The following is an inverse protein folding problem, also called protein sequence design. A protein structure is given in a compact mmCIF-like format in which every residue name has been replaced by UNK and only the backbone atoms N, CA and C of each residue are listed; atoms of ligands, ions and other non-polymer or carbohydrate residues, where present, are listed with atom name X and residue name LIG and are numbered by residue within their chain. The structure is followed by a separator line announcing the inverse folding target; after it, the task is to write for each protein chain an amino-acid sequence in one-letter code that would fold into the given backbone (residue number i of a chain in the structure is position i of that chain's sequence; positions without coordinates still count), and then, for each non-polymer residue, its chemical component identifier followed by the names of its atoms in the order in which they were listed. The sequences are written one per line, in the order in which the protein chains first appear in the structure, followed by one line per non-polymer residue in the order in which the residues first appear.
data_IF_695736218567
#
_entry.id   IF_695736218567
#
_cell.length_a   1.000
_cell.length_b   1.000
_cell.length_c   1.000
_cell.angle_alpha   90.00
_cell.angle_beta   90.00
_cell.angle_gamma   90.00
#
_symmetry.space_group_name_H-M   'P 1'
#
loop_
_entity.id
_entity.type
_entity.pdbx_description
1 polymer ?
#
# COMPACT_ATOMS: atom_id res chain seq x y z
N UNK A 1 -1.43 -2.19 -25.27
CA UNK A 1 -1.71 -1.43 -23.67
C UNK A 1 -1.40 -2.17 -22.51
N UNK A 2 -0.54 -2.18 -21.71
CA UNK A 2 -0.01 -3.59 -21.06
C UNK A 2 -1.45 -3.91 -19.95
N UNK A 3 -1.92 -4.82 -19.40
CA UNK A 3 -2.99 -5.23 -18.36
C UNK A 3 -2.60 -4.59 -17.24
N UNK A 4 -2.38 -3.29 -16.57
CA UNK A 4 -2.07 -3.28 -15.37
C UNK A 4 -2.13 -4.43 -14.14
N UNK A 5 -3.22 -5.76 -14.26
CA UNK A 5 -2.55 -6.87 -13.19
C UNK A 5 -1.67 -7.30 -13.46
N UNK A 6 -1.11 -7.55 -14.68
CA UNK A 6 0.31 -7.99 -14.78
C UNK A 6 1.14 -7.32 -14.57
N UNK A 7 1.40 -6.06 -14.96
CA UNK A 7 2.20 -5.51 -14.44
C UNK A 7 2.32 -4.97 -12.64
N UNK A 8 1.38 -5.12 -12.01
CA UNK A 8 1.42 -5.08 -10.65
C UNK A 8 1.85 -6.70 -10.40
N UNK A 9 1.95 -7.15 -10.52
CA UNK A 9 2.26 -8.58 -10.30
C UNK A 9 3.67 -9.04 -10.39
N UNK A 10 4.05 -8.28 -12.03
CA UNK A 10 5.60 -8.49 -12.38
C UNK A 10 6.16 -7.57 -11.47
N UNK A 11 5.74 -5.82 -10.94
CA UNK A 11 6.19 -5.10 -10.26
C UNK A 11 6.47 -5.69 -8.68
N UNK A 12 6.58 -6.37 -8.48
CA UNK A 12 6.42 -6.37 -6.87
C UNK A 12 8.02 -7.06 -6.44
N UNK A 13 7.93 -6.60 -4.79
CA UNK A 13 8.76 -6.79 -4.53
C UNK A 13 9.00 -8.46 -4.05
N UNK A 14 10.11 -9.04 -4.54
CA UNK A 14 10.22 -10.86 -3.73
C UNK A 14 10.00 -10.98 -2.46
N UNK A 15 8.97 -11.99 -2.01
CA UNK A 15 8.75 -12.28 -0.56
C UNK A 15 7.68 -11.37 -0.05
N UNK A 16 6.87 -10.24 -0.95
CA UNK A 16 5.66 -9.66 0.20
C UNK A 16 4.85 -9.41 -0.52
N UNK A 17 4.65 -10.49 -2.02
CA UNK A 17 3.82 -10.97 -2.66
C UNK A 17 2.18 -11.26 -2.03
N UNK A 18 1.79 -11.87 -0.82
CA UNK A 18 0.83 -11.67 0.00
C UNK A 18 -0.02 -10.56 0.90
N UNK A 19 0.96 -9.62 0.51
CA UNK A 19 0.81 -7.88 1.31
C UNK A 19 0.55 -7.12 0.42
N UNK A 20 0.37 -7.26 -1.24
CA UNK A 20 -0.10 -6.74 -2.07
C UNK A 20 -1.51 -6.71 -2.40
N UNK A 21 -2.25 -5.22 -2.72
CA UNK A 21 -3.77 -5.21 -2.88
C UNK A 21 -3.62 -6.34 -4.04
N UNK A 22 -5.12 -7.19 -3.70
CA UNK A 22 -5.67 -8.24 -4.43
C UNK A 22 -6.90 -7.19 -5.91
N UNK A 23 -5.85 -6.90 -6.91
CA UNK A 23 -6.47 -6.30 -7.73
C UNK A 23 -7.51 -6.84 -8.67
N UNK A 24 -7.18 -8.21 -8.77
CA UNK A 24 -7.64 -9.40 -9.73
C UNK A 24 -9.13 -9.55 -8.85
N UNK A 25 -9.23 -10.03 -7.72
CA UNK A 25 -10.27 -10.39 -6.88
C UNK A 25 -11.11 -9.33 -6.74
N UNK A 26 -10.77 -8.06 -6.69
CA UNK A 26 -11.79 -6.26 -6.47
C UNK A 26 -12.19 -6.32 -8.04
N UNK A 27 -11.37 -6.41 -8.84
CA UNK A 27 -12.13 -6.49 -10.28
C UNK A 27 -13.02 -7.16 -10.97
N UNK A 28 -12.79 -8.82 -10.45
CA UNK A 28 -13.91 -9.53 -10.55
C UNK A 28 -15.36 -9.72 -9.91
N UNK A 29 -15.24 -8.98 -8.50
CA UNK A 29 -16.00 -8.44 -7.57
C UNK A 29 -16.89 -7.24 -8.58
N UNK A 30 -16.05 -6.05 -8.96
CA UNK A 30 -16.68 -5.36 -9.49
C UNK A 30 -18.01 -5.83 -11.16
N UNK A 31 -17.41 -6.53 -11.51
CA UNK A 31 -17.98 -7.39 -12.54
C UNK A 31 -18.97 -8.07 -12.32
N UNK A 32 -19.10 -8.46 -11.24
CA UNK A 32 -20.22 -9.26 -10.65
C UNK A 32 -21.26 -8.35 -10.04
N UNK A 33 -20.83 -6.84 -9.51
CA UNK A 33 -21.86 -5.59 -9.17
C UNK A 33 -22.41 -5.32 -10.48
N UNK A 34 -21.74 -4.93 -11.49
CA UNK A 34 -22.03 -4.66 -12.90
C UNK A 34 -23.32 -5.07 -13.36
N UNK A 35 -23.12 -6.92 -13.10
CA UNK A 35 -24.04 -7.48 -14.17
C UNK A 35 -25.39 -7.80 -13.09
N UNK A 36 -25.26 -7.36 -11.55
CA UNK A 36 -26.38 -7.82 -10.88
C UNK A 36 -27.09 -6.09 -10.40
N UNK A 37 -26.64 -4.90 -11.05
CA UNK A 37 -27.02 -3.74 -10.87
C UNK A 37 -28.01 -3.67 -12.11
N UNK A 38 -27.54 -3.94 -13.36
CA UNK A 38 -28.33 -3.98 -14.60
C UNK A 38 -29.57 -5.06 -14.54
N UNK A 39 -29.56 -6.25 -13.87
CA UNK A 39 -30.37 -7.27 -14.02
C UNK A 39 -31.40 -6.67 -12.24
N UNK A 40 -31.29 -5.24 -11.68
CA UNK A 40 -32.32 -4.91 -11.34
C UNK A 40 -32.10 -5.59 -9.92
N UNK A 41 -30.90 -6.26 -9.20
CA UNK A 41 -30.99 -7.07 -8.51
C UNK A 41 -30.92 -7.42 -7.14
N UNK A 42 -29.99 -5.84 -7.48
CA UNK A 42 -29.05 -5.48 -5.94
C UNK A 42 -29.67 -3.99 -5.30
N UNK A 43 -29.79 -3.57 -4.70
CA UNK A 43 -30.11 -2.33 -3.62
C UNK A 43 -28.80 -2.00 -3.79
N UNK A 44 -28.46 -0.29 -4.40
CA UNK A 44 -27.03 0.64 -4.29
C UNK A 44 -26.60 0.51 -3.20
N UNK A 45 -27.02 0.32 -1.80
CA UNK A 45 -26.58 0.56 -0.71
C UNK A 45 -25.76 -0.68 -0.41
N UNK A 46 -26.48 -1.77 -0.61
CA UNK A 46 -25.51 -3.02 -0.07
C UNK A 46 -24.27 -3.32 -1.26
N UNK A 47 -24.25 -2.90 -1.80
CA UNK A 47 -23.30 -3.49 -3.38
C UNK A 47 -21.98 -2.14 -2.82
N UNK A 48 -22.54 -0.74 -2.12
CA UNK A 48 -21.49 0.52 -1.75
C UNK A 48 -20.52 -0.45 -0.52
N UNK A 49 -21.76 -0.87 0.43
CA UNK A 49 -21.27 -1.52 2.08
C UNK A 49 -20.46 -2.56 2.21
N UNK A 50 -20.58 -3.26 0.97
CA UNK A 50 -20.15 -4.71 0.46
C UNK A 50 -18.84 -4.24 0.10
N UNK A 51 -18.76 -3.58 -1.24
CA UNK A 51 -17.57 -2.82 -1.48
C UNK A 51 -16.54 -2.34 -1.21
N UNK A 52 -16.76 -1.30 -0.20
CA UNK A 52 -16.01 -0.75 0.97
C UNK A 52 -15.54 -1.73 2.27
N UNK A 53 -16.25 -2.39 2.47
CA UNK A 53 -15.78 -3.51 3.14
C UNK A 53 -14.54 -4.60 2.64
N UNK A 54 -14.77 -4.67 1.61
CA UNK A 54 -13.40 -5.41 0.82
C UNK A 54 -12.14 -4.41 0.51
N UNK A 55 -12.68 -3.24 0.31
CA UNK A 55 -11.83 -2.47 0.13
C UNK A 55 -10.98 -1.97 1.37
N UNK A 56 -11.38 -1.70 2.78
CA UNK A 56 -11.20 -1.62 3.69
C UNK A 56 -10.00 -3.18 4.27
N UNK A 57 -10.48 -3.97 4.46
CA UNK A 57 -9.85 -5.23 4.24
C UNK A 57 -8.48 -5.02 3.40
N UNK A 58 -8.47 -5.00 2.71
CA UNK A 58 -7.15 -4.96 1.28
C UNK A 58 -6.08 -3.62 2.04
N UNK A 59 -6.89 -2.88 2.56
CA UNK A 59 -5.99 -1.88 2.70
C UNK A 59 -5.40 -1.84 4.24
N UNK A 60 -5.98 -2.51 5.09
CA UNK A 60 -5.51 -2.59 5.98
C UNK A 60 -4.74 -3.62 6.65
N UNK A 61 -4.81 -4.72 5.40
CA UNK A 61 -3.35 -5.72 5.20
C UNK A 61 -2.36 -5.10 5.13
N UNK A 62 -2.14 -4.31 3.57
CA UNK A 62 -0.93 -3.41 3.32
C UNK A 62 -0.25 -2.44 4.44
N UNK A 63 -0.88 -1.82 5.24
CA UNK A 63 -1.02 -0.92 6.39
C UNK A 63 -0.42 -1.39 7.17
N UNK A 64 -0.82 -2.85 7.79
CA UNK A 64 -0.60 -3.21 9.14
C UNK A 64 1.27 -3.93 8.61
N UNK A 65 1.63 -4.68 7.19
CA UNK A 65 2.26 -4.46 6.63
C UNK A 65 3.64 -3.17 7.01
N UNK A 66 2.98 -2.46 6.35
CA UNK A 66 4.03 -1.15 5.96
C UNK A 66 4.34 -1.25 7.34
N UNK A 67 3.72 -1.19 8.78
CA UNK A 67 4.16 -0.26 9.70
C UNK A 67 5.12 -1.75 10.45
N UNK A 68 5.10 -3.44 10.23
CA UNK A 68 5.55 -3.55 10.67
C UNK A 68 6.67 -3.71 9.91
N UNK A 69 7.31 -3.51 8.69
CA UNK A 69 8.44 -2.85 7.89
C UNK A 69 9.33 -1.88 8.65
N UNK A 70 8.51 -0.67 8.88
CA UNK A 70 9.07 0.67 9.05
C UNK A 70 9.29 0.29 10.80
N UNK A 71 9.01 -0.52 11.01
CA UNK A 71 9.54 -0.79 12.78
C UNK A 71 10.82 -1.53 12.43
N UNK A 72 10.75 -2.74 11.96
CA UNK A 72 11.99 -3.17 11.26
C UNK A 72 13.14 -2.44 10.43
N UNK A 73 12.79 -1.41 10.11
CA UNK A 73 13.27 -0.12 9.81
C UNK A 73 14.53 0.27 10.80
N UNK A 74 13.27 0.75 11.38
CA UNK A 74 13.30 1.39 12.65
C UNK A 74 14.25 0.94 13.48
N UNK A 75 13.80 0.08 14.05
CA UNK A 75 14.94 -0.85 14.98
C UNK A 75 16.48 -1.06 14.52
N UNK A 76 16.56 -1.06 12.80
CA UNK A 76 18.03 -1.27 12.48
C UNK A 76 18.36 0.01 12.33
N UNK A 77 17.67 0.80 12.19
CA UNK A 77 18.72 2.44 12.49
C UNK A 77 18.90 3.13 13.82
N UNK A 78 18.43 2.53 14.89
CA UNK A 78 18.64 2.97 16.38
C UNK A 78 19.95 1.89 16.70
N UNK A 79 19.74 0.31 16.28
CA UNK A 79 21.36 -0.41 16.65
C UNK A 79 22.18 0.08 15.74
N UNK A 80 22.18 1.17 14.30
CA UNK A 80 23.53 1.46 14.02
C UNK A 80 23.82 3.10 14.34
N UNK A 81 22.79 3.26 14.89
CA UNK A 81 22.53 4.68 15.72
C UNK A 81 23.92 4.36 16.59
N UNK A 82 23.77 3.45 17.51
CA UNK A 82 24.23 3.22 18.73
C UNK A 82 25.60 2.69 18.62
N UNK A 83 26.29 1.70 17.44
CA UNK A 83 27.11 1.05 17.00
C UNK A 83 28.10 2.65 16.57
N UNK A 84 27.32 3.48 15.70
CA UNK A 84 28.31 5.14 15.58
C UNK A 84 28.47 5.42 16.50
N UNK A 85 28.20 5.81 17.79
CA UNK A 85 28.26 6.18 18.93
C UNK A 85 29.63 6.13 19.67
N UNK A 86 29.79 4.47 20.00
CA UNK A 86 31.04 3.93 20.25
C UNK A 86 31.88 4.46 19.41
N UNK A 87 31.42 4.41 18.31
CA UNK A 87 33.32 4.78 17.36
C UNK A 87 33.17 5.93 17.12
N UNK A 88 32.77 6.92 18.11
CA UNK A 88 33.43 8.19 18.45
C UNK A 88 34.72 8.59 18.50
N UNK A 89 35.52 7.98 18.99
CA UNK A 89 36.75 7.76 20.04
C UNK A 89 37.97 7.65 19.00
N UNK A 90 38.06 6.66 18.46
CA UNK A 90 39.47 6.36 17.35
C UNK A 90 38.93 5.19 16.55
N UNK A 91 37.78 5.24 15.39
CA UNK A 91 37.35 4.17 14.91
C UNK A 91 38.90 3.69 13.53
N UNK A 92 38.80 2.02 13.60
CA UNK A 92 39.49 1.76 12.22
C UNK A 92 38.96 2.15 10.89
N UNK A 93 39.48 2.52 9.68
CA UNK A 93 38.71 2.32 8.32
C UNK A 93 37.97 1.28 8.19
N UNK A 94 38.18 0.38 8.46
CA UNK A 94 37.14 -1.06 7.94
C UNK A 94 35.58 -0.41 9.07
N UNK A 95 35.74 -0.47 9.96
CA UNK A 95 34.48 0.20 10.74
C UNK A 95 33.92 0.81 10.12
N UNK A 96 34.18 2.23 10.05
CA UNK A 96 33.77 3.55 8.70
C UNK A 96 33.07 2.74 7.59
N UNK A 97 33.98 1.95 7.42
CA UNK A 97 33.37 1.56 6.02
C UNK A 97 32.50 0.50 6.17
N UNK A 98 32.29 -0.25 6.80
CA UNK A 98 30.86 -1.44 7.16
C UNK A 98 30.12 -0.34 7.81
N UNK A 99 30.14 0.18 8.54
CA UNK A 99 28.69 1.25 9.04
C UNK A 99 28.16 1.66 7.56
N UNK A 100 28.88 2.20 6.77
CA UNK A 100 28.63 2.87 5.91
C UNK A 100 27.71 2.05 5.04
N UNK A 101 28.22 0.83 4.78
CA UNK A 101 27.31 0.01 3.71
C UNK A 101 26.18 -1.11 4.79
N UNK A 102 26.24 -0.68 5.69
CA UNK A 102 25.23 -0.98 6.51
C UNK A 102 23.83 0.04 6.42
N UNK A 103 24.31 1.44 6.71
CA UNK A 103 23.17 2.66 6.40
C UNK A 103 22.69 2.51 5.08
N UNK A 104 23.94 2.28 4.17
CA UNK A 104 23.16 2.04 2.41
C UNK A 104 22.09 0.81 2.36
N UNK A 105 22.57 0.09 3.01
CA UNK A 105 21.73 -1.27 2.57
C UNK A 105 19.93 -1.02 3.73
N UNK A 106 20.21 -0.08 4.75
CA UNK A 106 19.28 0.15 4.87
C UNK A 106 18.32 1.24 4.09
N UNK A 107 18.54 2.06 3.20
CA UNK A 107 18.72 3.02 2.44
C UNK A 107 17.82 2.19 1.16
N UNK A 108 18.35 1.01 0.88
CA UNK A 108 17.62 0.05 0.36
C UNK A 108 16.17 -0.57 0.29
N UNK A 109 16.05 -0.80 1.97
CA UNK A 109 14.99 -1.46 2.57
C UNK A 109 14.22 0.14 2.17
N UNK A 110 13.87 1.15 2.18
CA UNK A 110 13.53 1.84 2.46
C UNK A 110 13.06 2.33 0.90
N UNK A 111 13.85 2.36 -0.03
CA UNK A 111 13.45 2.21 -1.40
C UNK A 111 12.61 0.73 -1.58
N UNK A 112 12.88 0.01 -0.89
CA UNK A 112 12.03 -1.52 -1.56
C UNK A 112 10.26 -1.18 -0.96
N UNK A 113 10.14 -0.37 0.51
CA UNK A 113 9.27 -0.09 1.22
C UNK A 113 8.23 0.89 0.37
N UNK A 114 9.11 1.74 -0.26
CA UNK A 114 8.49 3.51 -1.01
C UNK A 114 7.83 2.39 -2.09
N UNK A 115 8.62 1.39 -2.80
CA UNK A 115 7.88 0.72 -4.10
C UNK A 115 6.78 -0.39 -4.00
N UNK A 116 6.40 -0.41 -2.43
CA UNK A 116 4.98 -1.65 -2.25
C UNK A 116 4.08 -0.58 -2.10
N UNK A 117 4.54 0.78 -1.12
CA UNK A 117 3.56 1.62 -1.13
C UNK A 117 2.68 2.48 -2.29
N UNK A 118 3.55 2.93 -3.27
CA UNK A 118 3.26 3.17 -4.09
C UNK A 118 2.41 2.34 -5.23
N UNK A 119 3.11 0.84 -5.38
CA UNK A 119 2.84 -0.09 -6.00
C UNK A 119 0.78 -0.07 -5.85
N UNK A 120 0.44 -0.49 -4.56
CA UNK A 120 -0.86 -0.46 -3.94
C UNK A 120 -1.42 0.64 -4.01
N UNK A 121 -0.98 2.26 -3.92
CA UNK A 121 -1.69 2.90 -3.77
C UNK A 121 -2.21 3.55 -5.28
N UNK A 122 -1.14 2.79 -6.31
CA UNK A 122 -2.13 2.86 -7.39
C UNK A 122 -3.17 1.79 -7.56
N UNK A 123 -2.89 0.41 -7.04
CA UNK A 123 -4.22 -0.14 -7.41
C UNK A 123 -5.12 -0.12 -6.62
N UNK A 124 -5.60 0.82 -5.83
CA UNK A 124 -6.58 1.15 -5.22
C UNK A 124 -6.84 2.45 -5.93
N UNK A 125 -6.44 3.44 -6.39
CA UNK A 125 -6.85 4.07 -7.38
C UNK A 125 -7.48 3.58 -8.13
N UNK A 126 -6.72 2.44 -9.00
CA UNK A 126 -7.22 1.97 -10.15
C UNK A 126 -8.41 1.61 -10.26
N UNK A 127 -8.96 0.79 -8.75
CA UNK A 127 -10.04 -0.51 -8.74
C UNK A 127 -11.19 0.69 -7.94
N UNK A 128 -10.94 2.30 -7.03
CA UNK A 128 -11.76 3.13 -6.94
C UNK A 128 -12.31 3.56 -8.60
N UNK A 129 -11.47 4.09 -9.37
CA UNK A 129 -12.06 4.40 -10.45
C UNK A 129 -12.88 3.22 -11.46
N UNK A 130 -12.50 2.70 -11.28
CA UNK A 130 -13.33 1.39 -12.18
C UNK A 130 -14.46 1.03 -11.22
N UNK A 131 -14.31 1.02 -10.51
CA UNK A 131 -15.49 0.83 -9.54
C UNK A 131 -16.84 2.26 -10.43
N UNK A 132 -16.48 3.22 -10.21
CA UNK A 132 -17.25 4.69 -10.65
C UNK A 132 -17.79 4.43 -12.22
N UNK A 133 -16.58 4.30 -12.50
CA UNK A 133 -16.80 3.95 -14.03
C UNK A 133 -17.61 2.86 -14.69
N UNK A 134 -18.23 2.13 -14.15
CA UNK A 134 -18.92 0.85 -14.14
C UNK A 134 -20.22 0.71 -13.41
N UNK A 135 -20.29 1.72 -12.46
CA UNK A 135 -21.57 1.59 -11.98
C UNK A 135 -22.16 2.98 -11.79
N UNK A 136 -21.63 4.05 -12.24
CA UNK A 136 -22.03 5.51 -12.54
C UNK A 136 -22.23 6.41 -10.67
N UNK A 137 -21.58 5.59 -10.08
CA UNK A 137 -21.64 6.04 -8.67
C UNK A 137 -20.35 7.35 -8.31
N UNK A 138 -20.47 8.21 -7.31
CA UNK A 138 -19.02 9.30 -7.21
C UNK A 138 -19.02 8.29 -5.72
N UNK A 139 -17.88 6.84 -6.00
CA UNK A 139 -18.03 6.28 -4.47
C UNK A 139 -16.69 6.60 -4.31
N UNK A 140 -15.35 6.98 -5.23
CA UNK A 140 -14.49 7.49 -4.56
C UNK A 140 -14.13 8.67 -3.66
N UNK A 141 -15.00 9.73 -3.83
CA UNK A 141 -14.69 11.23 -3.64
C UNK A 141 -15.38 10.62 -1.99
N UNK A 142 -16.55 10.00 -1.92
CA UNK A 142 -17.45 9.64 -0.83
C UNK A 142 -16.37 8.48 0.38
N UNK A 143 -16.04 7.66 -0.31
CA UNK A 143 -14.87 6.72 0.23
C UNK A 143 -13.50 7.56 0.88
N UNK A 144 -12.85 8.07 0.04
CA UNK A 144 -11.42 8.88 0.22
C UNK A 144 -11.81 9.53 0.88
N UNK A 145 -12.95 10.72 1.08
CA UNK A 145 -13.11 11.69 2.83
C UNK A 145 -13.33 11.26 3.79
N UNK A 146 -14.22 9.76 3.71
CA UNK A 146 -14.74 8.88 5.36
C UNK A 146 -13.66 8.32 5.80
N UNK A 147 -12.60 8.32 5.07
CA UNK A 147 -11.06 7.21 5.36
C UNK A 147 -10.13 8.56 5.72
N UNK A 148 -9.88 9.55 5.38
CA UNK A 148 -8.37 10.09 5.18
C UNK A 148 -9.01 11.22 6.39
N UNK A 149 -10.29 11.47 6.79
CA UNK A 149 -10.26 12.49 7.43
C UNK A 149 -10.64 11.89 9.13
N UNK A 150 -10.00 10.75 9.56
CA UNK A 150 -9.64 9.53 10.39
C UNK A 150 -8.54 9.99 11.35
N UNK A 151 -8.59 10.13 12.48
CA UNK A 151 -7.52 10.66 13.55
C UNK A 151 -6.49 9.80 13.55
N UNK A 152 -6.88 8.38 13.14
CA UNK A 152 -6.05 7.36 13.51
C UNK A 152 -5.80 6.76 12.03
N UNK A 153 -6.42 7.21 10.83
CA UNK A 153 -6.23 6.44 9.44
C UNK A 153 -4.22 6.31 8.98
N UNK A 154 -4.23 5.09 9.28
CA UNK A 154 -2.95 4.92 8.54
C UNK A 154 -2.82 4.63 6.99
N UNK A 155 -4.11 4.85 7.08
CA UNK A 155 -4.89 4.68 5.42
C UNK A 155 -4.26 6.28 4.84
N UNK A 156 -4.01 7.62 5.98
CA UNK A 156 -3.98 8.80 5.58
C UNK A 156 -2.41 8.66 4.23
N UNK A 157 -1.24 7.84 5.09
CA UNK A 157 -0.21 7.52 4.33
C UNK A 157 -0.31 7.30 2.84
N UNK A 158 -1.14 6.35 2.91
CA UNK A 158 -1.57 5.71 1.42
C UNK A 158 -2.13 6.33 0.50
N UNK A 159 -3.23 7.38 1.08
CA UNK A 159 -4.06 8.13 0.11
C UNK A 159 -3.60 9.08 -0.21
N UNK A 160 -2.65 9.70 0.74
CA UNK A 160 -1.86 11.22 0.77
C UNK A 160 -1.29 10.86 -1.55
N UNK A 161 -0.46 9.62 -1.57
CA UNK A 161 -0.30 9.35 -2.86
C UNK A 161 -1.52 8.79 -3.89
N UNK A 162 -2.58 8.93 -3.42
CA UNK A 162 -4.19 8.34 -4.06
C UNK A 162 -4.88 9.27 -4.81
N UNK A 163 -4.61 10.73 -4.10
CA UNK A 163 -5.47 11.97 -4.74
C UNK A 163 -4.30 12.99 -5.56
N UNK A 164 -2.78 12.85 -5.23
CA UNK A 164 -2.02 13.52 -6.28
C UNK A 164 -1.94 12.49 -7.46
#
# INVERSE_FOLDING_TARGET
MVNFSKKLTTDQVPGWEEYYFNYKLLKARVKVYTVQTKQGNHDRRRVLKDFSKLLDDEIEKIVLFMIEQQGLIAARLEELGKRRAVLEDIPLLQEITELREDYRAVGHDLVRLLRFVDLNANAVRKILKKFDERLGYKFTDYYVRSRSNHPYSQLQQVFKHVVS
#
